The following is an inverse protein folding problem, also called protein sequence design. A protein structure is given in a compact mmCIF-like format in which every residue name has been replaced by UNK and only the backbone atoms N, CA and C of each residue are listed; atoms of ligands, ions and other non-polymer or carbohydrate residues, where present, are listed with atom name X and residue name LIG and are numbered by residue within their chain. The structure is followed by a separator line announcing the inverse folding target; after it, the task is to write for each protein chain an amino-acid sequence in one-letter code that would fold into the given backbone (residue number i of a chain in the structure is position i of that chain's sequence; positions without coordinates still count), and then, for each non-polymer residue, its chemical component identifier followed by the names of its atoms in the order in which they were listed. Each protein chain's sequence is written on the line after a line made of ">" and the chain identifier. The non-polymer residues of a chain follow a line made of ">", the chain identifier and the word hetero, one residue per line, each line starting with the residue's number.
data_IF_191242066311
#
_entry.id   IF_191242066311
#
_cell.length_a   1.000
_cell.length_b   1.000
_cell.length_c   1.000
_cell.angle_alpha   90.00
_cell.angle_beta   90.00
_cell.angle_gamma   90.00
#
_symmetry.space_group_name_H-M   'P 1'
#
loop_
_entity.id
_entity.type
_entity.pdbx_description
1 polymer ?
#
# COMPACT_ATOMS: atom_id res chain seq x y z
N UNK A 1 -34.95 95.23 32.81
CA UNK A 1 -34.46 95.00 31.13
C UNK A 1 -33.19 93.59 31.60
N UNK A 2 -32.47 93.67 32.38
CA UNK A 2 -31.23 92.51 32.50
C UNK A 2 -31.98 91.03 33.63
N UNK A 3 -32.55 91.26 33.72
CA UNK A 3 -32.93 89.87 34.10
C UNK A 3 -33.98 88.94 33.01
N UNK A 4 -34.23 89.60 32.66
CA UNK A 4 -35.17 88.79 31.43
C UNK A 4 -34.16 87.96 30.29
N UNK A 5 -33.01 89.09 29.94
CA UNK A 5 -32.10 88.21 29.40
C UNK A 5 -31.06 87.21 29.66
N UNK A 6 -30.94 87.60 31.01
CA UNK A 6 -30.25 86.71 31.78
C UNK A 6 -31.21 85.09 31.67
N UNK A 7 -32.72 84.83 32.18
CA UNK A 7 -33.58 83.87 31.72
C UNK A 7 -33.26 83.30 30.54
N UNK A 8 -33.52 84.04 29.55
CA UNK A 8 -33.34 83.21 27.95
C UNK A 8 -31.94 82.62 27.54
N UNK A 9 -30.91 83.20 27.97
CA UNK A 9 -29.18 82.71 28.07
C UNK A 9 -29.23 81.33 28.54
N UNK A 10 -29.93 81.53 30.00
CA UNK A 10 -30.56 80.05 30.53
C UNK A 10 -30.62 79.44 30.00
N UNK A 11 -31.86 79.42 29.51
CA UNK A 11 -32.69 78.35 28.71
C UNK A 11 -31.66 77.87 27.49
N UNK A 12 -31.46 78.61 26.51
CA UNK A 12 -30.79 78.04 25.56
C UNK A 12 -29.46 77.65 26.01
N UNK A 13 -28.44 77.97 26.94
CA UNK A 13 -27.14 77.31 27.85
C UNK A 13 -28.23 75.78 28.00
N UNK A 14 -29.18 75.49 28.41
CA UNK A 14 -30.07 74.06 29.09
C UNK A 14 -30.37 73.35 28.05
N UNK A 15 -30.76 74.40 26.99
CA UNK A 15 -31.00 73.27 25.45
C UNK A 15 -29.94 72.51 25.04
N UNK A 16 -29.24 73.63 24.77
CA UNK A 16 -27.60 73.38 24.29
C UNK A 16 -27.08 71.93 25.10
N UNK A 17 -27.03 72.14 26.13
CA UNK A 17 -26.15 71.07 26.71
C UNK A 17 -27.03 69.68 27.12
N UNK A 18 -28.49 69.87 26.69
CA UNK A 18 -29.05 68.64 26.84
C UNK A 18 -28.86 68.22 25.50
N UNK A 19 -29.11 68.85 24.17
CA UNK A 19 -28.64 68.04 22.74
C UNK A 19 -27.44 67.65 23.35
N UNK A 20 -26.49 68.23 23.78
CA UNK A 20 -25.14 67.36 23.57
C UNK A 20 -24.95 66.17 24.39
N UNK A 21 -25.69 66.08 25.39
CA UNK A 21 -25.36 65.02 26.64
C UNK A 21 -26.58 64.01 25.55
N UNK A 22 -27.49 64.41 24.82
CA UNK A 22 -28.42 63.43 23.71
C UNK A 22 -27.34 62.96 22.44
N UNK A 23 -26.46 63.47 22.33
CA UNK A 23 -25.58 62.69 20.76
C UNK A 23 -24.37 62.36 21.81
N UNK A 24 -23.97 62.00 22.79
CA UNK A 24 -22.70 61.50 23.41
C UNK A 24 -23.77 60.13 24.39
N UNK A 25 -24.59 60.06 24.31
CA UNK A 25 -25.55 58.74 24.48
C UNK A 25 -25.79 57.80 23.34
N UNK A 26 -26.25 58.77 22.55
CA UNK A 26 -26.55 58.22 20.58
C UNK A 26 -25.18 57.46 20.69
N UNK A 27 -23.88 58.09 20.34
CA UNK A 27 -22.56 58.16 20.02
C UNK A 27 -22.13 56.72 20.71
N UNK A 28 -21.85 56.84 22.07
CA UNK A 28 -21.69 55.07 22.86
C UNK A 28 -22.85 53.95 22.73
N UNK A 29 -23.94 54.26 22.27
CA UNK A 29 -24.85 53.08 21.91
C UNK A 29 -24.68 52.69 20.45
N UNK A 30 -23.86 53.22 19.89
CA UNK A 30 -23.97 53.17 18.33
C UNK A 30 -22.02 52.21 18.52
N UNK A 31 -21.14 52.85 19.08
CA UNK A 31 -20.21 51.94 19.57
C UNK A 31 -20.41 50.59 20.41
N UNK A 32 -20.82 50.39 20.89
CA UNK A 32 -21.28 49.09 21.86
C UNK A 32 -21.85 48.53 20.24
N UNK A 33 -22.81 49.10 19.83
CA UNK A 33 -23.77 48.34 18.87
C UNK A 33 -22.61 47.71 17.32
N UNK A 34 -21.21 48.39 16.80
CA UNK A 34 -20.96 48.15 16.24
C UNK A 34 -19.63 46.94 16.41
N UNK A 35 -19.67 47.00 18.06
CA UNK A 35 -18.42 46.39 18.43
C UNK A 35 -19.35 45.08 19.12
N UNK A 36 -20.71 44.70 19.23
CA UNK A 36 -21.12 44.10 19.17
C UNK A 36 -21.69 43.13 17.78
N UNK A 37 -21.82 43.62 16.64
CA UNK A 37 -22.11 43.40 15.22
C UNK A 37 -20.59 43.03 14.76
N UNK A 38 -19.30 43.21 15.08
CA UNK A 38 -18.32 42.99 14.47
C UNK A 38 -17.44 41.51 15.23
N UNK A 39 -17.98 41.21 16.66
CA UNK A 39 -18.02 40.32 17.30
C UNK A 39 -18.86 39.05 16.26
N UNK A 40 -20.12 39.39 16.13
CA UNK A 40 -20.99 38.22 15.83
C UNK A 40 -20.44 38.18 14.62
N UNK A 41 -19.86 39.08 13.48
CA UNK A 41 -19.15 38.88 12.44
C UNK A 41 -18.47 37.70 12.58
N UNK A 42 -17.21 37.83 13.34
CA UNK A 42 -16.07 37.26 13.31
C UNK A 42 -16.50 35.85 14.20
N UNK A 43 -17.59 35.47 15.07
CA UNK A 43 -17.90 34.38 15.45
C UNK A 43 -18.55 33.39 14.32
N UNK A 44 -19.49 34.35 13.52
CA UNK A 44 -20.81 33.54 12.67
C UNK A 44 -19.58 33.35 11.08
N UNK A 45 -18.74 34.31 10.65
CA UNK A 45 -18.18 33.83 9.29
C UNK A 45 -16.80 33.25 9.39
N UNK A 46 -15.70 33.27 10.55
CA UNK A 46 -14.59 32.46 10.36
C UNK A 46 -14.50 31.28 11.17
N UNK A 47 -15.29 31.25 12.80
CA UNK A 47 -14.82 30.40 13.27
C UNK A 47 -15.99 28.89 13.02
N UNK A 48 -16.69 28.64 12.23
CA UNK A 48 -17.30 27.58 11.83
C UNK A 48 -16.75 26.78 10.52
N UNK A 49 -16.38 27.99 9.73
CA UNK A 49 -15.73 27.56 8.61
C UNK A 49 -13.76 27.19 8.53
N UNK A 50 -13.43 27.59 9.33
CA UNK A 50 -11.35 27.42 9.62
C UNK A 50 -11.38 26.17 10.01
N UNK A 51 -12.57 25.76 11.12
CA UNK A 51 -12.33 24.57 11.66
C UNK A 51 -12.77 23.34 11.33
N UNK A 52 -13.54 23.25 10.37
CA UNK A 52 -14.18 22.49 8.96
C UNK A 52 -13.40 22.09 7.97
N UNK A 53 -12.65 23.43 7.32
CA UNK A 53 -11.68 23.25 6.56
C UNK A 53 -10.20 22.73 6.96
N UNK A 54 -9.52 22.86 8.28
CA UNK A 54 -9.09 21.70 8.76
C UNK A 54 -8.94 20.64 9.33
N UNK A 55 -10.40 20.40 9.13
CA UNK A 55 -10.78 18.98 9.51
C UNK A 55 -10.61 18.15 8.09
N UNK A 56 -11.11 18.90 7.11
CA UNK A 56 -10.93 18.62 5.68
C UNK A 56 -9.81 18.58 5.00
N UNK A 57 -8.89 19.11 5.39
CA UNK A 57 -7.41 18.90 4.91
C UNK A 57 -6.58 17.71 5.72
N UNK A 58 -7.26 17.58 6.85
CA UNK A 58 -6.55 16.64 7.89
C UNK A 58 -6.79 14.75 7.16
N UNK A 59 -7.97 14.96 6.70
CA UNK A 59 -8.96 14.03 6.35
C UNK A 59 -7.94 13.82 4.59
N UNK A 60 -8.19 15.31 4.03
CA UNK A 60 -7.81 14.18 2.71
C UNK A 60 -5.99 14.10 2.49
N UNK A 61 -5.56 14.82 3.83
CA UNK A 61 -3.83 14.09 3.78
C UNK A 61 -3.93 12.97 4.31
N UNK A 62 -4.75 12.55 4.94
CA UNK A 62 -4.89 10.56 5.81
C UNK A 62 -5.25 10.08 4.19
N UNK A 63 -5.93 10.35 3.73
CA UNK A 63 -6.54 9.35 2.45
C UNK A 63 -5.52 9.73 1.20
N UNK A 64 -4.55 10.95 1.53
CA UNK A 64 -3.41 10.86 0.18
C UNK A 64 -2.01 9.71 0.45
N UNK A 65 -2.12 9.50 2.03
CA UNK A 65 -1.22 8.39 2.58
C UNK A 65 -1.74 6.99 2.42
N UNK A 66 -2.73 7.01 2.20
CA UNK A 66 -3.63 5.48 1.90
C UNK A 66 -3.49 5.17 0.41
N UNK A 67 -3.80 6.23 -0.32
CA UNK A 67 -3.30 5.99 -1.78
C UNK A 67 -1.95 5.58 -2.28
N UNK A 68 -1.17 5.87 -1.83
CA UNK A 68 0.14 5.92 -1.97
C UNK A 68 0.94 4.52 -1.73
N UNK A 69 0.21 4.02 -0.06
CA UNK A 69 0.20 2.98 0.56
C UNK A 69 -0.28 1.70 -0.63
N UNK A 70 -1.23 1.96 -0.81
CA UNK A 70 -1.99 1.48 -2.27
C UNK A 70 -1.34 1.15 -3.07
N UNK A 71 -1.08 1.43 -3.66
CA UNK A 71 -0.11 2.16 -5.14
C UNK A 71 1.08 1.34 -4.93
N UNK A 72 1.88 1.50 -3.89
CA UNK A 72 2.96 0.11 -3.82
C UNK A 72 2.88 -1.00 -3.83
N UNK A 73 1.55 -1.20 -3.09
CA UNK A 73 1.49 -2.64 -2.68
C UNK A 73 0.40 -3.05 -4.41
N UNK A 74 -0.29 -2.69 -4.87
CA UNK A 74 -0.60 -3.07 -6.12
C UNK A 74 0.29 -2.88 -7.56
N UNK A 75 1.45 -2.49 -6.78
CA UNK A 75 2.68 -2.47 -7.77
C UNK A 75 3.62 -3.39 -6.79
N UNK A 76 3.74 -4.20 -6.00
CA UNK A 76 4.03 -5.28 -5.36
C UNK A 76 3.70 -6.40 -6.09
N UNK A 77 2.36 -6.44 -5.74
CA UNK A 77 1.49 -7.55 -6.37
C UNK A 77 1.09 -7.81 -7.74
N UNK A 78 1.16 -6.84 -8.56
CA UNK A 78 1.69 -6.89 -10.25
C UNK A 78 2.99 -7.62 -10.23
N UNK A 79 4.27 -7.57 -9.69
CA UNK A 79 5.01 -8.18 -10.04
C UNK A 79 5.05 -9.47 -9.48
N UNK A 80 4.56 -10.22 -8.48
CA UNK A 80 4.12 -11.17 -7.82
C UNK A 80 3.38 -11.83 -9.25
N UNK A 81 2.28 -11.15 -9.51
CA UNK A 81 1.30 -11.88 -10.98
C UNK A 81 2.16 -12.10 -12.07
N UNK A 82 3.25 -11.13 -12.04
CA UNK A 82 4.11 -11.50 -13.85
C UNK A 82 5.01 -12.81 -12.91
N UNK A 83 5.53 -12.76 -12.08
CA UNK A 83 6.07 -14.42 -11.76
C UNK A 83 5.11 -15.31 -11.88
N UNK A 84 4.05 -15.46 -11.43
CA UNK A 84 2.91 -16.64 -11.14
C UNK A 84 2.67 -17.03 -13.00
N UNK A 85 2.49 -15.90 -13.38
CA UNK A 85 1.95 -15.80 -15.33
C UNK A 85 3.03 -16.94 -16.06
N UNK A 86 4.28 -16.13 -15.56
CA UNK A 86 5.74 -16.98 -16.40
C UNK A 86 5.70 -18.68 -15.60
N UNK A 87 5.13 -19.13 -14.52
CA UNK A 87 4.76 -20.40 -14.30
C UNK A 87 3.46 -20.85 -14.70
N UNK A 88 2.67 -19.91 -14.95
CA UNK A 88 1.29 -21.24 -15.27
C UNK A 88 0.71 -20.76 -16.87
N UNK A 89 1.73 -20.24 -17.39
CA UNK A 89 1.86 -20.73 -18.83
C UNK A 89 2.59 -21.91 -19.52
N UNK A 90 2.43 -22.99 -18.87
CA UNK A 90 2.88 -24.53 -18.85
C UNK A 90 3.67 -24.63 -20.50
N UNK A 91 5.21 -23.64 -20.04
CA UNK A 91 6.32 -24.27 -21.22
C UNK A 91 6.45 -25.47 -21.30
N UNK A 92 5.80 -26.05 -22.35
CA UNK A 92 6.33 -27.44 -22.52
C UNK A 92 7.82 -27.44 -22.35
N UNK A 93 8.17 -27.65 -21.19
CA UNK A 93 9.66 -27.53 -21.16
C UNK A 93 10.47 -28.75 -21.41
N UNK A 94 11.16 -28.98 -22.56
CA UNK A 94 12.30 -29.83 -22.93
C UNK A 94 12.99 -30.61 -21.88
N UNK A 95 13.37 -30.27 -21.58
CA UNK A 95 14.33 -30.68 -20.00
C UNK A 95 14.52 -29.64 -18.65
N UNK A 96 14.80 -30.19 -17.68
CA UNK A 96 15.11 -29.44 -16.97
C UNK A 96 16.22 -28.37 -16.66
N UNK A 97 16.90 -28.25 -17.92
CA UNK A 97 17.76 -27.44 -18.25
C UNK A 97 17.42 -25.69 -19.06
N UNK A 98 16.02 -26.28 -19.72
CA UNK A 98 15.52 -25.31 -19.88
C UNK A 98 14.31 -24.37 -18.97
N UNK A 99 14.04 -25.14 -17.94
CA UNK A 99 13.32 -24.57 -16.52
C UNK A 99 14.33 -24.01 -16.05
N UNK A 100 15.85 -23.92 -15.77
CA UNK A 100 16.43 -23.36 -15.37
C UNK A 100 17.30 -21.80 -15.94
N UNK A 101 17.44 -22.15 -17.14
CA UNK A 101 17.24 -21.10 -18.32
C UNK A 101 16.36 -19.96 -17.97
N UNK A 102 15.23 -20.17 -17.91
CA UNK A 102 14.27 -19.43 -17.93
C UNK A 102 13.74 -19.20 -16.46
N UNK A 103 14.18 -19.72 -15.52
CA UNK A 103 13.89 -19.97 -13.84
C UNK A 103 14.98 -20.32 -13.50
N UNK A 104 16.31 -19.44 -13.08
CA UNK A 104 17.35 -20.05 -12.37
C UNK A 104 17.30 -19.92 -10.87
N UNK A 105 16.45 -19.80 -10.30
CA UNK A 105 16.14 -19.60 -9.01
C UNK A 105 15.32 -21.30 -8.62
N UNK A 106 14.96 -21.80 -9.68
CA UNK A 106 13.80 -23.16 -9.63
C UNK A 106 14.72 -24.10 -8.52
N UNK A 107 13.69 -24.74 -7.79
CA UNK A 107 14.31 -25.73 -6.66
C UNK A 107 14.43 -27.11 -7.36
N UNK A 108 15.56 -28.50 -6.94
CA UNK A 108 15.33 -28.98 -7.09
C UNK A 108 13.96 -29.88 -7.05
N UNK A 109 13.31 -30.92 -7.46
CA UNK A 109 11.75 -31.08 -7.59
C UNK A 109 11.39 -32.42 -8.52
N UNK A 110 10.41 -32.68 -8.61
CA UNK A 110 9.73 -33.66 -9.68
C UNK A 110 8.56 -31.94 -11.02
N UNK A 111 9.13 -32.05 -12.00
CA UNK A 111 8.61 -31.19 -12.79
C UNK A 111 7.91 -32.30 -14.05
N UNK A 112 7.15 -31.15 -15.07
CA UNK A 112 6.49 -31.73 -15.82
C UNK A 112 7.50 -31.36 -16.82
N UNK A 113 7.59 -32.87 -17.76
CA UNK A 113 8.51 -32.47 -18.60
C UNK A 113 8.24 -33.03 -20.05
N UNK A 114 8.25 -32.32 -21.22
CA UNK A 114 7.47 -32.94 -22.58
C UNK A 114 8.48 -34.29 -23.07
N UNK A 115 7.37 -35.42 -23.19
CA UNK A 115 8.33 -36.64 -23.48
C UNK A 115 8.18 -37.18 -22.19
N UNK A 116 7.72 -36.51 -21.56
CA UNK A 116 7.44 -37.56 -20.74
C UNK A 116 5.99 -37.75 -19.97
N UNK A 117 5.25 -39.20 -19.87
CA UNK A 117 4.16 -39.40 -19.26
C UNK A 117 3.45 -39.03 -17.74
N UNK A 118 4.72 -38.69 -17.40
CA UNK A 118 4.65 -38.54 -15.57
C UNK A 118 5.97 -37.33 -15.38
N UNK A 119 5.56 -36.87 -13.85
CA UNK A 119 6.85 -35.61 -13.33
C UNK A 119 8.01 -36.62 -13.47
N UNK A 120 9.01 -36.22 -13.72
CA UNK A 120 10.44 -36.49 -13.82
C UNK A 120 11.00 -35.64 -12.52
N UNK A 121 11.97 -36.28 -11.79
CA UNK A 121 13.16 -35.90 -11.16
C UNK A 121 14.14 -34.94 -11.74
N UNK A 122 13.93 -33.41 -11.31
CA UNK A 122 15.19 -32.32 -11.79
C UNK A 122 16.02 -32.17 -10.68
N UNK A 123 16.95 -32.34 -10.56
CA UNK A 123 18.51 -31.89 -10.19
C UNK A 123 18.72 -30.62 -10.69
N UNK A 124 18.21 -29.35 -9.61
CA UNK A 124 18.83 -28.04 -10.45
C UNK A 124 20.03 -26.89 -9.84
N UNK A 125 20.61 -27.92 -8.64
CA UNK A 125 22.01 -27.49 -8.48
C UNK A 125 23.39 -28.22 -9.27
N UNK A 126 24.40 -27.85 -8.94
CA UNK A 126 25.59 -28.44 -9.79
C UNK A 126 25.72 -29.32 -9.37
N UNK A 127 26.17 -30.82 -10.30
CA UNK A 127 26.61 -32.08 -9.51
C UNK A 127 28.09 -31.39 -9.35
N UNK A 128 28.95 -32.05 -8.45
CA UNK A 128 30.06 -31.97 -8.04
C UNK A 128 31.28 -32.39 -9.05
N UNK A 129 31.51 -32.82 -10.14
CA UNK A 129 32.56 -32.85 -10.96
C UNK A 129 32.43 -32.07 -12.15
N UNK A 130 31.17 -31.41 -12.50
CA UNK A 130 31.05 -30.49 -13.87
C UNK A 130 30.45 -29.29 -13.84
N UNK A 131 29.94 -28.68 -12.59
CA UNK A 131 29.49 -27.36 -12.80
C UNK A 131 28.37 -27.57 -13.39
N UNK A 132 27.59 -28.07 -13.99
CA UNK A 132 26.57 -28.25 -15.21
C UNK A 132 25.45 -28.34 -13.79
N UNK A 133 24.63 -27.83 -14.34
CA UNK A 133 22.63 -28.12 -13.64
C UNK A 133 21.81 -28.17 -14.29
N UNK A 134 20.28 -28.79 -13.81
CA UNK A 134 19.22 -29.15 -14.54
C UNK A 134 19.46 -30.64 -15.25
N UNK A 135 19.85 -31.38 -14.20
CA UNK A 135 19.46 -32.91 -15.12
C UNK A 135 18.45 -33.38 -14.64
N UNK A 136 18.02 -34.00 -15.55
CA UNK A 136 16.88 -35.36 -15.74
C UNK A 136 17.39 -36.63 -14.99
N UNK A 137 16.72 -36.75 -13.65
CA UNK A 137 17.00 -38.23 -13.69
C UNK A 137 16.21 -39.17 -14.58
N UNK A 138 16.81 -40.09 -15.02
CA UNK A 138 16.21 -40.71 -15.88
C UNK A 138 16.15 -42.86 -15.53
N UNK A 139 16.63 -42.41 -14.49
CA UNK A 139 16.36 -44.36 -13.59
C UNK A 139 16.83 -43.81 -11.88
N UNK A 140 16.56 -44.95 -11.17
CA UNK A 140 17.24 -44.91 -10.14
C UNK A 140 17.38 -46.24 -10.05
N UNK A 141 18.86 -47.27 -9.28
CA UNK A 141 19.29 -48.04 -9.13
C UNK A 141 19.63 -48.08 -7.49
N UNK A 142 18.52 -48.57 -6.58
CA UNK A 142 18.58 -49.20 -5.99
C UNK A 142 19.31 -50.55 -5.42
N UNK A 143 20.57 -50.26 -4.76
CA UNK A 143 21.34 -51.87 -4.04
C UNK A 143 21.43 -52.24 -2.64
N UNK A 144 20.26 -51.49 -1.65
CA UNK A 144 20.53 -51.90 -1.02
C UNK A 144 20.31 -53.35 -0.40
N UNK A 145 19.62 -53.65 -1.57
CA UNK A 145 19.47 -55.48 -1.13
C UNK A 145 20.15 -56.28 -1.60
N UNK A 146 21.37 -56.71 -2.07
CA UNK A 146 22.21 -57.36 -3.17
C UNK A 146 21.78 -58.58 -3.48
N UNK A 147 20.90 -58.88 -2.54
CA UNK A 147 20.60 -60.47 -2.48
C UNK A 147 19.86 -61.16 -3.68
N UNK A 148 18.74 -60.41 -3.78
CA UNK A 148 17.83 -60.07 -4.75
C UNK A 148 18.01 -59.46 -5.75
N UNK A 149 17.78 -59.50 -7.54
CA UNK A 149 17.45 -58.87 -8.53
C UNK A 149 16.38 -57.62 -8.39
N UNK A 150 16.53 -56.60 -8.51
CA UNK A 150 15.51 -55.31 -8.58
C UNK A 150 14.21 -56.07 -9.70
N UNK A 151 13.03 -55.43 -9.57
CA UNK A 151 11.69 -56.13 -10.48
C UNK A 151 11.92 -55.62 -11.73
N UNK A 152 12.01 -56.56 -12.19
CA UNK A 152 12.19 -56.75 -13.54
C UNK A 152 13.45 -56.84 -14.36
N UNK A 153 14.27 -57.46 -13.35
CA UNK A 153 15.76 -58.23 -13.48
C UNK A 153 15.80 -59.74 -12.99
N UNK A 154 16.50 -60.49 -14.09
CA UNK A 154 16.19 -61.96 -13.47
C UNK A 154 17.86 -62.06 -12.80
N UNK A 155 17.98 -63.21 -11.44
CA UNK A 155 19.14 -63.24 -11.10
C UNK A 155 20.09 -64.60 -12.33
N UNK A 156 21.01 -63.67 -12.68
CA UNK A 156 22.01 -65.04 -13.87
C UNK A 156 23.29 -65.26 -13.23
N UNK A 157 23.22 -66.33 -12.98
CA UNK A 157 24.21 -67.19 -11.98
C UNK A 157 25.37 -67.75 -13.34
N UNK A 158 26.36 -67.75 -13.47
CA UNK A 158 27.34 -68.96 -14.19
C UNK A 158 29.04 -68.95 -13.17
N UNK A 159 29.04 -69.74 -13.51
CA UNK A 159 30.58 -69.97 -12.65
C UNK A 159 31.12 -69.17 -11.57
N UNK A 160 29.40 -69.45 -10.39
CA UNK A 160 29.93 -68.49 -9.46
C UNK A 160 29.39 -67.17 -9.56
N UNK A 161 29.37 -66.30 -11.09
CA UNK A 161 29.20 -64.95 -10.64
C UNK A 161 27.45 -64.38 -10.80
N UNK A 162 27.73 -63.68 -9.84
CA UNK A 162 25.72 -63.40 -9.67
C UNK A 162 25.70 -62.01 -10.63
N UNK A 163 24.72 -61.85 -11.70
CA UNK A 163 24.14 -60.31 -11.92
C UNK A 163 22.44 -60.40 -11.85
N UNK A 164 22.37 -59.57 -12.30
CA UNK A 164 21.21 -59.01 -12.53
C UNK A 164 21.03 -58.24 -14.04
N UNK A 165 20.19 -59.41 -14.67
CA UNK A 165 19.86 -58.89 -16.22
C UNK A 165 18.70 -59.29 -16.51
#
# INVERSE_FOLDING_TARGET
>A
MTMSLYYSSLLILCTAVSAIAQNDDCCSTIEKSVASFSSQISSTCNGPSDAAIASLEANVSALQETVSSLQEAVSSLSADIKKVLNYSSDPFFTSCYDILQKFPDSPSGYYRIVGFSHKVYCHMSSLPYNGNKGWIRIAHLDLYNTRDCPTGFRLIESNGIRACG
#
